data_IF_423839706271
#
_entry.id   IF_423839706271
#
_cell.length_a   1.000
_cell.length_b   1.000
_cell.length_c   1.000
_cell.angle_alpha   90.00
_cell.angle_beta   90.00
_cell.angle_gamma   90.00
#
_symmetry.space_group_name_H-M   'P 1'
#
loop_
_entity.id
_entity.type
_entity.pdbx_description
1 polymer ?
#
# COMPACT_ATOMS: atom_id res chain seq x y z
N UNK A 1 22.55 5.82 -26.55
CA UNK A 1 22.21 7.05 -25.13
C UNK A 1 21.18 6.16 -24.59
N UNK A 2 20.94 5.78 -23.50
CA UNK A 2 20.13 5.62 -22.83
C UNK A 2 19.09 6.15 -22.54
N UNK A 3 18.23 6.03 -23.33
CA UNK A 3 16.76 7.29 -22.58
C UNK A 3 16.20 6.56 -20.97
N UNK A 4 17.02 6.09 -20.34
CA UNK A 4 16.34 5.63 -18.94
C UNK A 4 16.59 5.85 -17.58
N UNK A 5 15.57 5.98 -16.67
CA UNK A 5 15.92 6.40 -15.32
C UNK A 5 16.18 4.80 -14.77
N UNK A 6 16.85 5.40 -13.59
CA UNK A 6 17.68 3.91 -12.55
C UNK A 6 16.23 4.14 -11.93
N UNK A 7 15.90 2.59 -11.33
CA UNK A 7 14.42 2.25 -10.44
C UNK A 7 15.09 1.66 -9.61
N UNK A 8 16.38 0.90 -9.29
CA UNK A 8 16.75 0.18 -8.58
C UNK A 8 16.60 0.72 -6.93
N UNK A 9 16.33 2.11 -6.52
CA UNK A 9 16.60 3.34 -5.51
C UNK A 9 15.45 4.28 -5.36
N UNK A 10 14.37 4.30 -6.36
CA UNK A 10 12.82 4.50 -6.66
C UNK A 10 11.82 3.61 -6.50
N UNK A 11 10.68 4.17 -5.57
CA UNK A 11 10.48 2.91 -5.22
C UNK A 11 9.05 3.13 -6.41
N UNK A 12 8.31 1.89 -6.69
CA UNK A 12 7.65 1.91 -7.76
C UNK A 12 6.27 1.32 -7.28
N UNK A 13 5.25 2.12 -6.77
CA UNK A 13 4.28 1.50 -6.60
C UNK A 13 2.90 0.66 -7.71
N UNK A 14 2.83 -0.67 -7.12
CA UNK A 14 2.16 -1.10 -7.90
C UNK A 14 0.82 -2.49 -7.21
N UNK A 15 0.42 -2.94 -7.79
CA UNK A 15 -0.58 -4.10 -6.87
C UNK A 15 0.55 -5.37 -6.37
N UNK A 16 -0.04 -5.83 -5.81
CA UNK A 16 0.41 -7.49 -4.71
C UNK A 16 0.58 -8.97 -6.45
N UNK A 17 0.55 -8.55 -7.20
CA UNK A 17 0.19 -9.12 -8.46
C UNK A 17 1.88 -10.17 -8.42
N UNK A 18 1.50 -11.60 -8.21
CA UNK A 18 2.99 -12.92 -7.90
C UNK A 18 3.93 -12.39 -9.65
N UNK A 19 3.21 -12.27 -10.70
CA UNK A 19 4.00 -11.93 -11.73
C UNK A 19 4.97 -10.42 -11.75
N UNK A 20 4.16 -9.35 -11.61
CA UNK A 20 4.87 -8.37 -11.40
C UNK A 20 6.06 -8.29 -10.55
N UNK A 21 5.65 -9.10 -9.05
CA UNK A 21 6.28 -8.94 -7.90
C UNK A 21 8.04 -10.09 -8.52
N UNK A 22 8.03 -10.67 -9.01
CA UNK A 22 9.05 -11.73 -9.26
C UNK A 22 9.37 -10.82 -10.41
N UNK A 23 8.67 -10.15 -11.23
CA UNK A 23 9.39 -9.83 -12.13
C UNK A 23 10.55 -8.71 -11.82
N UNK A 24 10.18 -7.82 -10.72
CA UNK A 24 10.87 -6.32 -10.13
C UNK A 24 11.86 -7.29 -9.55
N UNK A 25 11.88 -8.21 -8.42
CA UNK A 25 12.61 -9.17 -8.00
C UNK A 25 14.03 -9.33 -9.12
N UNK A 26 13.55 -10.04 -10.01
CA UNK A 26 14.44 -10.07 -10.73
C UNK A 26 15.31 -9.17 -11.76
N UNK A 27 14.59 -7.88 -11.81
CA UNK A 27 15.24 -6.64 -12.68
C UNK A 27 16.13 -5.72 -11.33
N UNK A 28 15.67 -5.67 -10.12
CA UNK A 28 15.86 -5.33 -8.90
C UNK A 28 15.10 -3.82 -9.07
N UNK A 29 13.87 -3.87 -9.11
CA UNK A 29 13.20 -2.65 -8.89
C UNK A 29 12.78 -3.25 -7.48
N UNK A 30 12.62 -1.83 -6.73
CA UNK A 30 11.70 -1.36 -5.82
C UNK A 30 10.51 -1.12 -5.82
N UNK A 31 9.67 -2.32 -5.25
CA UNK A 31 8.03 -2.17 -5.23
C UNK A 31 7.55 -2.10 -4.09
N UNK A 32 6.43 -0.64 -3.80
CA UNK A 32 5.64 -1.03 -2.73
C UNK A 32 4.55 -0.95 -3.39
N UNK A 33 3.74 -1.64 -2.12
CA UNK A 33 2.46 -2.20 -2.88
C UNK A 33 1.04 -1.06 -2.56
N UNK A 34 0.55 -0.54 -3.25
CA UNK A 34 0.03 0.68 -3.34
C UNK A 34 -1.34 0.39 -2.95
N UNK A 35 -1.32 1.43 -1.46
CA UNK A 35 -2.64 1.19 -0.62
C UNK A 35 -4.26 1.33 -1.52
N UNK A 36 -3.94 1.54 -2.50
CA UNK A 36 -5.54 1.54 -3.41
C UNK A 36 -5.83 0.08 -3.94
N UNK A 37 -4.62 -0.24 -4.33
CA UNK A 37 -4.69 -1.85 -4.89
C UNK A 37 -5.10 -2.63 -3.58
N UNK A 38 -4.38 -2.81 -2.70
CA UNK A 38 -4.58 -3.38 -1.34
C UNK A 38 -6.21 -3.23 -0.70
N UNK A 39 -6.67 -1.91 -0.52
CA UNK A 39 -7.77 -1.71 -0.50
C UNK A 39 -9.12 -1.93 -1.72
N UNK A 40 -8.66 -2.26 -3.31
CA UNK A 40 -9.53 -2.77 -3.87
C UNK A 40 -9.37 -4.23 -3.96
N UNK A 41 -8.34 -4.98 -3.83
CA UNK A 41 -8.02 -6.69 -3.66
C UNK A 41 -9.18 -7.09 -2.23
N UNK A 42 -8.90 -5.90 -1.11
CA UNK A 42 -9.40 -6.89 0.27
C UNK A 42 -11.30 -6.60 0.18
N UNK A 43 -11.65 -5.65 -0.77
CA UNK A 43 -13.16 -5.44 -1.32
C UNK A 43 -13.29 -6.07 -2.28
N UNK A 44 -12.63 -7.08 -2.88
CA UNK A 44 -12.97 -7.98 -3.97
C UNK A 44 -13.30 -8.99 -3.28
N UNK A 45 -12.36 -9.15 -2.56
CA UNK A 45 -12.11 -10.43 -1.67
C UNK A 45 -13.28 -10.95 -0.59
N UNK A 46 -14.16 -12.04 -1.17
CA UNK A 46 -15.31 -12.69 -0.51
C UNK A 46 -14.96 -13.14 1.00
N UNK A 47 -13.70 -13.41 1.67
CA UNK A 47 -13.09 -13.66 2.60
C UNK A 47 -13.06 -12.76 3.69
N UNK A 48 -12.63 -11.40 2.97
CA UNK A 48 -12.24 -10.15 3.52
C UNK A 48 -13.34 -8.99 3.31
N UNK A 49 -13.69 -9.00 2.46
CA UNK A 49 -15.18 -7.44 2.72
C UNK A 49 -14.54 -6.52 3.17
N UNK A 50 -13.91 -5.77 2.50
CA UNK A 50 -13.71 -4.90 3.67
C UNK A 50 -14.65 -3.77 3.43
N UNK A 51 -15.45 -3.12 4.12
CA UNK A 51 -16.36 -2.15 3.86
C UNK A 51 -15.56 -0.80 4.01
N UNK A 52 -16.35 0.52 3.43
CA UNK A 52 -16.06 2.22 3.49
C UNK A 52 -16.04 2.28 4.47
N UNK A 53 -16.56 1.84 5.51
CA UNK A 53 -16.37 2.65 7.30
C UNK A 53 -14.86 2.01 7.56
N UNK A 54 -14.93 0.45 7.09
CA UNK A 54 -13.30 -0.29 7.66
C UNK A 54 -12.14 0.73 7.07
N UNK A 55 -12.12 1.24 5.82
CA UNK A 55 -11.38 1.65 5.00
C UNK A 55 -10.41 2.62 5.83
N UNK A 56 -11.05 3.67 6.42
CA UNK A 56 -10.33 4.33 7.68
C UNK A 56 -8.98 4.09 8.08
N UNK A 57 -9.18 2.47 8.84
CA UNK A 57 -7.73 2.26 9.77
C UNK A 57 -7.29 2.15 8.53
N UNK A 58 -7.30 1.59 7.89
CA UNK A 58 -6.45 1.13 6.06
C UNK A 58 -5.59 2.25 5.77
N UNK A 59 -5.94 3.29 6.04
CA UNK A 59 -5.82 4.72 5.67
C UNK A 59 -5.10 5.30 6.52
N UNK A 60 -5.44 4.46 7.74
CA UNK A 60 -4.35 5.57 9.00
C UNK A 60 -3.83 4.49 9.30
N UNK A 61 -3.35 3.16 8.99
CA UNK A 61 -2.57 2.20 9.72
C UNK A 61 -0.80 2.89 8.10
N UNK A 62 -1.59 3.26 7.05
CA UNK A 62 -0.90 3.20 5.77
C UNK A 62 -0.31 4.81 6.16
N UNK A 63 -0.57 5.67 6.23
CA UNK A 63 -0.25 7.12 6.59
C UNK A 63 0.85 7.21 8.14
N UNK A 64 0.06 6.40 8.91
CA UNK A 64 0.78 6.55 10.60
C UNK A 64 2.48 6.87 10.21
N UNK A 65 2.97 7.60 11.22
CA UNK A 65 4.28 7.93 11.25
C UNK A 65 5.34 7.27 12.57
N UNK A 66 4.44 6.45 13.14
CA UNK A 66 5.06 5.94 14.05
C UNK A 66 4.25 4.36 14.45
N UNK A 67 5.43 3.73 15.16
CA UNK A 67 4.73 2.22 15.28
C UNK A 67 3.39 2.27 15.99
N UNK A 68 3.16 2.95 17.16
CA UNK A 68 2.16 2.89 18.17
C UNK A 68 1.02 3.43 17.48
N UNK A 69 1.27 4.48 15.99
CA UNK A 69 -0.11 4.89 15.54
C UNK A 69 -0.77 3.99 14.74
N UNK A 70 0.37 3.62 14.07
CA UNK A 70 0.15 2.14 13.26
C UNK A 70 -0.70 0.83 13.73
N UNK A 71 0.15 0.26 15.03
CA UNK A 71 -0.58 -0.92 15.78
C UNK A 71 -2.30 -0.55 16.17
N UNK A 72 -1.98 0.49 16.69
CA UNK A 72 -3.86 1.42 17.27
C UNK A 72 -4.56 1.18 15.95
N UNK A 73 -4.30 1.60 14.75
CA UNK A 73 -5.01 1.42 14.14
C UNK A 73 -5.32 0.30 13.42
N UNK A 74 -4.14 -0.59 13.18
CA UNK A 74 -4.48 -2.40 13.25
C UNK A 74 -5.16 -3.38 13.76
N UNK A 75 -5.08 -2.70 15.03
CA UNK A 75 -6.03 -2.92 16.46
C UNK A 75 -7.36 -2.68 15.88
N UNK A 76 -8.12 -1.99 15.47
CA UNK A 76 -8.92 -0.95 15.03
C UNK A 76 -9.61 -1.24 14.60
N UNK A 77 -8.65 -1.91 12.78
CA UNK A 77 -9.10 -2.83 11.85
C UNK A 77 -9.53 -4.09 12.21
N UNK A 78 -8.65 -4.82 12.98
CA UNK A 78 -8.97 -6.14 13.00
C UNK A 78 -10.00 -6.51 14.49
N UNK A 79 -9.95 -5.63 14.98
CA UNK A 79 -11.59 -5.72 15.75
C UNK A 79 -12.58 -5.39 14.99
N UNK A 80 -13.01 -4.66 14.15
CA UNK A 80 -14.19 -4.34 13.03
C UNK A 80 -14.33 -5.14 12.36
N UNK A 81 -13.09 -5.75 11.64
CA UNK A 81 -12.90 -7.02 10.51
C UNK A 81 -11.78 -7.64 10.86
N UNK A 82 -11.61 -8.66 11.18
CA UNK A 82 -10.27 -10.10 11.36
C UNK A 82 -9.81 -10.23 10.28
N UNK A 83 -10.31 -10.92 9.09
CA UNK A 83 -9.84 -10.92 7.98
C UNK A 83 -8.97 -9.92 7.53
N UNK A 84 -9.62 -8.76 7.76
CA UNK A 84 -9.00 -7.30 6.96
C UNK A 84 -7.35 -7.51 7.72
N UNK A 85 -7.92 -7.29 9.07
CA UNK A 85 -5.87 -7.34 9.64
C UNK A 85 -5.34 -8.47 9.41
N UNK A 86 -5.78 -10.49 9.21
CA UNK A 86 -4.99 -11.09 9.28
C UNK A 86 -4.52 -11.07 7.62
N UNK A 87 -5.27 -9.97 6.53
CA UNK A 87 -4.74 -10.13 5.41
C UNK A 87 -3.58 -8.85 5.50
N UNK A 88 -3.81 -7.65 5.62
CA UNK A 88 -2.61 -6.74 6.05
C UNK A 88 -1.73 -7.21 6.85
N UNK A 89 -1.44 -7.98 7.43
CA UNK A 89 -0.22 -8.56 8.47
C UNK A 89 0.40 -9.71 7.61
N UNK A 90 -0.40 -10.28 6.19
CA UNK A 90 0.05 -11.37 5.31
C UNK A 90 1.04 -10.37 4.94
N UNK A 91 0.96 -9.23 5.03
CA UNK A 91 2.18 -8.03 3.62
C UNK A 91 3.25 -7.81 4.92
N UNK A 92 4.21 -7.44 4.60
CA UNK A 92 5.50 -6.99 4.99
C UNK A 92 5.45 -5.83 5.33
N UNK A 93 5.45 -4.77 6.41
CA UNK A 93 4.90 -3.67 6.77
C UNK A 93 5.69 -2.80 5.99
N UNK A 94 7.00 -3.11 5.81
CA UNK A 94 7.99 -1.59 5.12
C UNK A 94 7.70 -2.20 3.60
N UNK A 95 6.34 -3.12 3.01
CA UNK A 95 6.53 -2.95 1.74
C UNK A 95 5.46 -1.79 1.21
N UNK A 96 4.51 -0.97 2.37
CA UNK A 96 3.09 -0.77 2.06
C UNK A 96 2.88 0.38 3.30
N UNK A 97 3.56 0.48 4.45
CA UNK A 97 3.45 1.48 5.48
C UNK A 97 4.14 2.53 5.45
N UNK A 98 3.88 3.65 5.85
CA UNK A 98 4.67 4.87 6.02
C UNK A 98 5.76 4.88 7.24
N UNK A 99 5.31 4.07 8.07
CA UNK A 99 5.67 4.54 10.01
C UNK A 99 7.40 3.58 9.37
N UNK A 100 7.44 2.44 8.33
CA UNK A 100 8.77 1.85 8.03
C UNK A 100 9.88 2.30 7.80
N UNK A 101 9.35 3.52 7.34
CA UNK A 101 10.49 4.27 6.23
C UNK A 101 10.53 5.77 6.81
N UNK A 102 9.26 6.32 7.65
CA UNK A 102 9.53 7.65 7.84
C UNK A 102 10.49 8.49 8.35
N UNK A 103 11.51 7.59 9.05
CA UNK A 103 12.49 8.47 9.76
C UNK A 103 14.12 7.83 8.95
N UNK A 104 13.72 6.94 7.65
CA UNK A 104 14.85 6.45 7.37
C UNK A 104 14.98 6.79 5.37
N UNK A 105 14.03 7.20 5.12
CA UNK A 105 13.94 7.54 3.45
C UNK A 105 13.46 8.59 3.09
N UNK A 106 14.10 9.23 2.56
CA UNK A 106 13.24 10.92 1.83
C UNK A 106 12.28 10.38 1.03
N UNK A 107 11.04 10.60 1.21
CA UNK A 107 9.83 10.61 0.90
C UNK A 107 9.34 11.24 -0.68
N UNK A 108 9.74 12.56 -0.59
CA UNK A 108 9.47 13.57 -1.68
C UNK A 108 7.50 13.86 -1.94
N UNK A 109 6.96 13.81 -1.16
CA UNK A 109 5.61 13.56 -0.95
C UNK A 109 4.57 12.66 -1.23
N UNK A 110 5.57 11.36 -0.53
CA UNK A 110 4.94 10.00 -0.68
C UNK A 110 3.89 9.66 0.17
N UNK A 111 3.11 10.77 0.22
CA UNK A 111 1.83 10.49 1.10
C UNK A 111 0.07 11.20 0.94
N UNK A 112 0.34 10.58 -0.81
CA UNK A 112 -1.43 10.98 -1.61
C UNK A 112 -1.87 9.81 -2.47
N UNK A 113 -2.47 9.13 -1.68
CA UNK A 113 -3.40 8.15 -2.82
C UNK A 113 -4.67 9.31 -3.71
N UNK A 114 -4.11 10.51 -3.95
CA UNK A 114 -4.84 11.65 -4.67
C UNK A 114 -4.61 11.75 -5.90
N UNK A 115 -2.85 11.05 -6.37
CA UNK A 115 -2.50 10.78 -8.02
C UNK A 115 -3.00 10.03 -8.48
N UNK A 116 -3.19 8.56 -8.35
CA UNK A 116 -4.15 7.48 -8.80
C UNK A 116 -5.20 7.56 -8.64
N UNK A 117 -6.27 8.42 -7.79
CA UNK A 117 -7.79 8.22 -7.82
C UNK A 117 -8.43 9.47 -8.90
N UNK A 118 -7.74 10.04 -9.07
CA UNK A 118 -7.74 11.33 -10.40
C UNK A 118 -8.02 10.55 -11.42
N UNK A 119 -7.05 9.52 -11.82
CA UNK A 119 -6.66 9.58 -13.23
C UNK A 119 -7.95 8.19 -13.80
N UNK A 120 -7.95 7.59 -12.61
CA UNK A 120 -8.97 6.37 -13.04
C UNK A 120 -10.49 6.99 -12.79
N UNK A 121 -10.80 8.01 -12.29
CA UNK A 121 -11.98 8.78 -12.38
C UNK A 121 -12.08 9.24 -13.31
N UNK A 122 -11.04 9.96 -14.15
CA UNK A 122 -11.00 10.28 -15.72
C UNK A 122 -11.44 9.19 -16.71
N UNK A 123 -10.97 7.73 -16.48
CA UNK A 123 -11.22 6.49 -17.27
C UNK A 123 -12.49 6.09 -17.01
N UNK A 124 -13.26 6.69 -15.97
CA UNK A 124 -14.79 6.36 -15.95
C UNK A 124 -15.84 7.31 -16.67
N UNK A 125 -15.45 8.49 -17.16
CA UNK A 125 -16.57 9.29 -17.82
C UNK A 125 -15.93 9.37 -19.38
#
# INVERSE_FOLDING_TARGET
MRHGFSLESSPVFSDRDVNLVSAADNIKISIMFCIRHIIGNMRSDKSVRLSVAQERFVLEANAATSSSDFDSAMSGLTSANPAAGAYLNSIPHHEWALYAHYATTPLYGWRTSLFVGSEQAKSLT
#
